data_IF_604904079169
#
_entry.id   IF_604904079169
#
_cell.length_a   1.000
_cell.length_b   1.000
_cell.length_c   1.000
_cell.angle_alpha   90.00
_cell.angle_beta   90.00
_cell.angle_gamma   90.00
#
_symmetry.space_group_name_H-M   'P 1'
#
loop_
_entity.id
_entity.type
_entity.pdbx_description
1 polymer ?
#
# COMPACT_ATOMS: atom_id res chain seq x y z
N UNK A 1 -23.40 -5.19 -3.43
CA UNK A 1 -23.07 -4.40 -4.88
C UNK A 1 -22.60 -5.65 -5.84
N UNK A 2 -22.85 -5.18 -7.09
CA UNK A 2 -22.49 -6.89 -8.40
C UNK A 2 -21.36 -6.15 -8.96
N UNK A 3 -20.36 -6.90 -9.36
CA UNK A 3 -19.24 -7.00 -10.20
C UNK A 3 -18.50 -8.15 -11.05
N UNK A 4 -18.50 -7.62 -12.44
CA UNK A 4 -17.99 -8.50 -13.64
C UNK A 4 -16.30 -8.49 -13.39
N UNK A 5 -15.72 -9.98 -13.26
CA UNK A 5 -14.38 -10.42 -12.85
C UNK A 5 -13.57 -10.52 -14.47
N UNK A 6 -12.88 -10.04 -14.63
CA UNK A 6 -12.05 -10.10 -15.81
C UNK A 6 -10.66 -10.36 -15.78
N UNK A 7 -9.55 -11.46 -16.16
CA UNK A 7 -8.35 -11.41 -16.32
C UNK A 7 -7.79 -10.98 -16.86
N UNK A 8 -6.59 -9.53 -16.43
CA UNK A 8 -6.34 -8.59 -17.39
C UNK A 8 -4.96 -9.50 -18.09
N UNK A 9 -4.33 -9.96 -17.09
CA UNK A 9 -2.85 -10.70 -17.60
C UNK A 9 -2.70 -11.35 -16.20
N UNK A 10 -1.18 -12.28 -16.94
CA UNK A 10 -0.37 -12.96 -15.41
C UNK A 10 0.76 -12.32 -15.37
N UNK A 11 1.23 -12.80 -14.20
CA UNK A 11 2.50 -12.18 -13.50
C UNK A 11 2.53 -12.99 -12.27
N UNK A 12 3.90 -13.70 -12.46
CA UNK A 12 4.39 -14.91 -11.39
C UNK A 12 4.53 -13.81 -10.09
N UNK A 13 4.01 -14.39 -8.78
CA UNK A 13 3.93 -13.97 -7.42
C UNK A 13 3.38 -12.34 -7.83
N UNK A 14 2.61 -11.94 -9.02
CA UNK A 14 2.09 -10.15 -8.71
C UNK A 14 1.52 -9.49 -7.25
N UNK A 15 2.21 -8.71 -7.11
CA UNK A 15 1.91 -8.55 -5.94
C UNK A 15 1.58 -6.81 -5.70
N UNK A 16 2.53 -6.12 -5.61
CA UNK A 16 2.17 -4.40 -6.12
C UNK A 16 1.47 -3.81 -7.44
N UNK A 17 0.96 -2.94 -7.39
CA UNK A 17 0.13 -2.07 -8.59
C UNK A 17 0.04 -0.83 -7.87
N UNK A 18 0.32 0.09 -9.08
CA UNK A 18 -0.09 1.74 -8.91
C UNK A 18 -0.82 1.95 -10.48
N UNK A 19 -1.63 3.43 -9.80
CA UNK A 19 -2.17 3.98 -11.21
C UNK A 19 -0.98 5.07 -11.19
N UNK A 20 -0.47 5.56 -12.43
CA UNK A 20 -0.22 6.16 -13.03
C UNK A 20 -0.79 7.37 -14.11
N UNK A 21 -0.43 8.69 -14.38
CA UNK A 21 -0.51 9.22 -15.66
C UNK A 21 0.63 9.48 -16.40
N UNK A 22 0.25 8.91 -17.34
CA UNK A 22 1.58 9.00 -18.71
C UNK A 22 1.09 9.40 -19.92
N UNK A 23 1.48 10.23 -20.50
CA UNK A 23 1.33 11.11 -21.54
C UNK A 23 -0.03 11.40 -21.44
N UNK A 24 -1.05 11.81 -20.52
CA UNK A 24 -1.92 12.26 -20.09
C UNK A 24 -3.00 11.10 -19.98
N UNK A 25 -2.93 10.07 -20.03
CA UNK A 25 -3.69 8.68 -20.36
C UNK A 25 -3.33 7.97 -19.00
N UNK A 26 -4.42 7.53 -18.52
CA UNK A 26 -4.27 6.29 -17.20
C UNK A 26 -3.63 4.90 -17.71
N UNK A 27 -2.65 4.66 -16.76
CA UNK A 27 -1.93 3.33 -16.93
C UNK A 27 -2.59 2.55 -15.58
N UNK A 28 -1.92 1.41 -15.74
CA UNK A 28 -1.21 0.64 -15.04
C UNK A 28 0.11 0.23 -14.25
N UNK A 29 0.62 -0.03 -13.26
CA UNK A 29 1.88 -0.47 -13.41
C UNK A 29 1.67 -2.12 -12.21
N UNK A 30 1.98 -2.95 -12.85
CA UNK A 30 2.31 -4.07 -11.97
C UNK A 30 3.28 -5.38 -11.37
N UNK A 31 3.56 -5.23 -10.48
CA UNK A 31 5.24 -5.72 -10.14
C UNK A 31 5.05 -6.75 -9.41
N UNK A 32 6.01 -7.69 -9.36
CA UNK A 32 6.07 -9.59 -8.41
C UNK A 32 6.80 -8.61 -7.13
N UNK A 33 6.46 -9.53 -6.41
CA UNK A 33 7.16 -9.94 -4.95
C UNK A 33 8.46 -10.94 -5.16
N UNK A 34 8.70 -11.94 -6.24
CA UNK A 34 9.59 -12.43 -6.70
C UNK A 34 10.58 -11.77 -7.59
N UNK A 35 11.93 -13.17 -7.45
CA UNK A 35 13.01 -12.41 -8.97
C UNK A 35 12.13 -12.38 -10.44
N UNK A 36 11.05 -11.15 -10.33
CA UNK A 36 10.32 -11.22 -11.19
C UNK A 36 10.12 -9.89 -11.95
N UNK A 37 9.20 -9.86 -13.40
CA UNK A 37 9.10 -8.79 -14.29
C UNK A 37 8.11 -7.36 -13.46
N UNK A 38 7.92 -6.35 -13.88
CA UNK A 38 7.28 -5.04 -14.01
C UNK A 38 6.64 -4.91 -15.20
N UNK A 39 5.10 -5.10 -15.48
CA UNK A 39 4.48 -4.54 -16.23
C UNK A 39 3.79 -3.21 -16.51
N UNK A 40 3.91 -2.29 -17.31
CA UNK A 40 2.69 -1.00 -17.44
C UNK A 40 1.77 -2.12 -18.60
N UNK A 41 0.56 -1.62 -18.40
CA UNK A 41 -0.67 -1.01 -18.99
C UNK A 41 -1.58 -0.24 -19.24
N UNK A 42 -1.69 0.36 -20.54
CA UNK A 42 -2.03 1.62 -20.96
C UNK A 42 -3.39 1.52 -20.81
N UNK A 43 -4.36 2.88 -20.83
CA UNK A 43 -5.98 2.81 -20.73
C UNK A 43 -6.42 1.67 -21.22
N UNK A 44 -6.32 1.39 -22.17
CA UNK A 44 -6.91 0.04 -23.26
C UNK A 44 -7.13 -0.95 -22.54
N UNK A 45 -5.81 -1.21 -21.46
CA UNK A 45 -5.72 -2.47 -20.77
C UNK A 45 -4.38 -3.38 -21.58
N UNK A 46 -4.05 -2.73 -22.63
CA UNK A 46 -3.39 -3.51 -23.57
C UNK A 46 -1.81 -3.52 -22.63
N UNK A 47 -0.94 -4.16 -22.27
CA UNK A 47 0.63 -4.42 -21.93
C UNK A 47 1.34 -3.81 -22.80
N UNK A 48 2.05 -2.81 -22.86
CA UNK A 48 2.87 -1.53 -23.49
C UNK A 48 4.31 -1.99 -23.23
N UNK A 49 4.73 -2.42 -21.93
CA UNK A 49 5.88 -2.61 -21.41
C UNK A 49 6.17 -3.56 -20.32
N UNK A 50 6.97 -4.05 -20.58
CA UNK A 50 8.07 -4.86 -19.25
C UNK A 50 9.26 -3.59 -18.91
N UNK A 51 9.05 -3.09 -17.39
CA UNK A 51 9.76 -1.96 -17.45
C UNK A 51 11.04 -2.46 -16.76
N UNK A 52 11.08 -3.25 -16.09
CA UNK A 52 11.77 -4.64 -15.68
C UNK A 52 12.14 -5.65 -15.74
N UNK A 53 12.93 -6.43 -15.96
CA UNK A 53 13.03 -7.82 -15.91
C UNK A 53 12.69 -8.87 -14.39
N UNK A 54 14.31 -7.98 -13.41
CA UNK A 54 14.62 -8.79 -12.82
C UNK A 54 14.58 -7.12 -12.04
N UNK A 55 15.39 -7.32 -10.31
CA UNK A 55 15.21 -8.37 -9.51
C UNK A 55 13.54 -7.98 -8.95
N UNK A 56 12.91 -7.73 -9.11
CA UNK A 56 11.56 -7.69 -8.63
C UNK A 56 11.55 -7.38 -7.07
N UNK A 57 11.27 -8.11 -5.99
CA UNK A 57 10.98 -7.68 -4.49
C UNK A 57 10.45 -6.47 -4.36
N UNK A 58 8.92 -6.10 -4.85
CA UNK A 58 8.53 -4.91 -5.51
C UNK A 58 7.22 -4.83 -3.84
N UNK A 59 7.22 -3.72 -3.09
CA UNK A 59 6.34 -3.95 -2.29
C UNK A 59 5.63 -2.44 -2.08
N UNK A 60 5.85 -1.29 -2.71
CA UNK A 60 5.77 -0.04 -2.97
C UNK A 60 5.96 0.56 -4.22
N UNK A 61 4.76 1.32 -4.94
CA UNK A 61 4.97 1.84 -6.10
C UNK A 61 4.14 2.61 -6.37
N UNK A 62 5.01 4.00 -6.21
CA UNK A 62 4.09 5.18 -5.75
C UNK A 62 5.00 6.66 -7.06
N UNK A 63 3.02 6.75 -7.18
CA UNK A 63 3.37 7.71 -8.45
C UNK A 63 3.54 8.92 -8.31
N UNK A 64 4.81 9.44 -8.77
CA UNK A 64 5.02 10.88 -8.56
C UNK A 64 4.47 12.22 -8.68
N UNK A 65 3.81 13.07 -8.55
CA UNK A 65 2.84 14.51 -8.40
C UNK A 65 3.81 14.80 -9.49
N UNK A 66 3.34 15.05 -11.19
CA UNK A 66 3.52 16.47 -11.99
C UNK A 66 4.83 15.46 -12.48
N UNK A 67 4.93 14.27 -12.88
CA UNK A 67 6.25 14.03 -13.37
C UNK A 67 5.73 12.96 -14.17
N UNK A 68 4.63 12.91 -15.61
CA UNK A 68 4.68 12.46 -16.41
C UNK A 68 5.17 10.93 -16.48
N UNK A 69 4.32 9.89 -15.55
CA UNK A 69 4.76 8.20 -16.15
C UNK A 69 5.64 8.17 -14.68
N UNK A 70 6.45 8.75 -14.49
CA UNK A 70 7.27 9.00 -13.47
C UNK A 70 7.01 8.13 -11.84
N UNK A 71 7.58 7.50 -11.55
CA UNK A 71 7.05 6.90 -10.12
C UNK A 71 8.23 6.50 -9.45
N UNK A 72 8.61 5.94 -8.13
CA UNK A 72 9.32 5.44 -7.18
C UNK A 72 8.65 3.69 -6.85
N UNK A 73 9.99 2.95 -6.61
CA UNK A 73 9.32 1.91 -6.46
C UNK A 73 9.86 0.52 -5.17
N UNK A 74 10.07 -0.13 -4.59
CA UNK A 74 10.55 -0.42 -3.87
C UNK A 74 11.38 -2.44 -4.52
N UNK A 75 12.71 -2.59 -4.78
CA UNK A 75 13.44 -3.93 -5.43
C UNK A 75 14.08 -4.36 -4.20
N UNK A 76 13.87 -5.45 -4.48
CA UNK A 76 14.81 -6.86 -3.66
C UNK A 76 14.16 -7.14 -2.17
N UNK A 77 13.01 -6.72 -2.10
CA UNK A 77 11.79 -7.13 -1.14
C UNK A 77 11.51 -8.13 -0.97
N UNK A 78 12.23 -9.72 -1.00
CA UNK A 78 11.69 -10.45 -1.36
C UNK A 78 10.76 -11.42 -0.30
N UNK A 79 11.32 -10.84 0.65
CA UNK A 79 10.35 -11.65 2.36
C UNK A 79 11.02 -11.50 3.29
N UNK A 80 10.79 -11.39 4.65
CA UNK A 80 11.23 -10.47 5.72
C UNK A 80 12.65 -11.34 6.19
N UNK A 81 12.77 -12.70 5.44
CA UNK A 81 14.20 -13.20 5.58
C UNK A 81 14.99 -12.86 4.42
N UNK A 82 14.34 -12.29 3.07
CA UNK A 82 15.11 -12.08 1.75
C UNK A 82 15.30 -10.67 1.38
N UNK A 83 15.29 -9.40 2.25
CA UNK A 83 14.89 -8.12 2.06
C UNK A 83 16.57 -7.33 2.65
N UNK A 84 17.18 -7.80 3.06
CA UNK A 84 18.27 -6.91 3.79
C UNK A 84 19.03 -6.03 2.21
N UNK A 85 18.96 -6.66 1.12
CA UNK A 85 18.92 -5.45 0.17
C UNK A 85 18.01 -4.88 -0.13
N UNK A 86 17.31 -4.74 0.36
CA UNK A 86 15.86 -3.80 -0.14
C UNK A 86 16.16 -2.21 -0.34
N UNK A 87 15.62 -1.69 -1.77
CA UNK A 87 16.02 -0.39 -2.16
C UNK A 87 14.98 0.15 -3.08
N UNK A 88 15.39 1.31 -2.84
CA UNK A 88 14.22 2.29 -3.80
C UNK A 88 14.93 2.83 -4.97
N UNK A 89 13.62 2.53 -6.10
CA UNK A 89 14.40 2.99 -7.40
C UNK A 89 13.65 3.77 -7.68
N UNK A 90 14.20 4.97 -8.36
CA UNK A 90 13.07 6.22 -9.36
C UNK A 90 13.46 5.54 -10.73
N UNK A 91 11.88 5.74 -11.51
CA UNK A 91 11.40 5.00 -12.56
C UNK A 91 10.90 6.18 -13.27
N UNK A 92 11.50 6.55 -14.48
CA UNK A 92 11.32 7.36 -15.80
C UNK A 92 10.78 6.86 -17.22
N UNK A 93 10.19 7.78 -17.93
CA UNK A 93 9.81 7.42 -19.26
C UNK A 93 11.42 8.17 -19.64
N UNK A 94 11.74 7.32 -21.04
CA UNK A 94 12.84 7.56 -21.45
C UNK A 94 12.11 8.59 -22.52
N UNK A 95 11.21 7.84 -23.34
CA UNK A 95 10.53 8.64 -24.54
C UNK A 95 8.91 8.48 -24.92
N UNK A 96 8.49 8.70 -25.90
CA UNK A 96 7.11 8.22 -25.95
C UNK A 96 6.68 7.09 -26.59
N UNK A 97 7.55 5.75 -26.34
CA UNK A 97 7.73 4.57 -27.18
C UNK A 97 7.49 3.49 -26.18
N UNK A 98 7.21 4.11 -24.59
CA UNK A 98 7.13 2.84 -23.48
C UNK A 98 8.45 2.06 -23.19
N UNK A 99 9.41 3.23 -23.50
CA UNK A 99 11.04 3.23 -22.89
C UNK A 99 11.25 3.38 -21.49
N UNK A 100 11.69 2.94 -20.29
CA UNK A 100 11.84 3.21 -19.07
C UNK A 100 13.29 3.43 -18.48
N UNK A 101 14.05 4.09 -17.68
CA UNK A 101 14.96 4.03 -16.90
C UNK A 101 14.94 3.66 -15.57
N UNK A 102 15.52 2.51 -14.99
CA UNK A 102 15.57 2.49 -13.15
C UNK A 102 16.57 2.69 -12.67
N UNK A 103 16.88 3.79 -12.24
CA UNK A 103 17.66 4.24 -11.08
C UNK A 103 17.88 3.99 -9.33
N UNK A 104 18.48 3.29 -8.73
CA UNK A 104 18.33 3.22 -7.45
C UNK A 104 18.64 4.63 -6.52
N UNK A 105 17.73 4.96 -5.98
CA UNK A 105 17.79 6.69 -5.51
C UNK A 105 18.10 6.23 -3.72
N UNK A 106 17.70 5.01 -3.10
CA UNK A 106 18.19 4.82 -1.87
C UNK A 106 18.82 3.44 -1.44
N UNK A 107 19.54 2.99 -0.75
CA UNK A 107 19.73 1.39 -0.38
C UNK A 107 18.97 1.42 1.60
N UNK A 108 17.98 1.09 2.03
CA UNK A 108 17.18 0.89 2.99
C UNK A 108 16.80 -0.56 3.44
N UNK A 109 17.82 -1.04 4.27
CA UNK A 109 17.52 -2.48 4.22
C UNK A 109 16.34 -2.85 4.75
N UNK A 110 15.63 -3.84 4.88
CA UNK A 110 14.14 -3.94 5.04
C UNK A 110 12.97 -3.48 4.93
N UNK A 111 12.82 -2.33 3.98
CA UNK A 111 12.04 -1.22 3.67
C UNK A 111 11.10 -2.03 2.73
N UNK A 112 10.38 -1.90 3.66
CA UNK A 112 8.82 -2.86 3.41
C UNK A 112 7.94 -2.04 2.76
N UNK A 113 7.30 -1.11 3.07
CA UNK A 113 6.18 0.36 2.89
C UNK A 113 7.57 1.43 2.63
N UNK A 114 7.16 2.18 1.75
CA UNK A 114 7.63 3.62 1.96
C UNK A 114 6.38 4.42 1.09
N UNK A 115 6.11 5.57 1.21
CA UNK A 115 5.51 6.30 0.18
C UNK A 115 5.94 8.08 -0.04
N UNK A 116 5.64 8.69 -0.83
CA UNK A 116 5.83 10.36 -0.32
C UNK A 116 4.81 11.24 -0.08
N UNK A 117 5.23 11.62 0.89
CA UNK A 117 3.94 12.70 1.86
C UNK A 117 4.23 14.55 1.49
N UNK A 118 3.43 14.63 0.84
CA UNK A 118 3.47 16.84 0.70
C UNK A 118 3.00 17.43 2.55
N UNK A 119 3.80 17.71 2.80
CA UNK A 119 3.59 18.79 4.21
C UNK A 119 3.05 20.01 3.59
N UNK A 120 2.44 20.21 4.31
CA UNK A 120 1.53 22.10 4.01
C UNK A 120 1.89 23.35 3.76
N UNK A 121 3.74 23.34 3.45
CA UNK A 121 4.27 23.85 3.22
C UNK A 121 4.87 23.55 1.81
N UNK A 122 4.47 22.55 1.50
CA UNK A 122 4.65 21.80 -0.09
C UNK A 122 6.10 21.28 0.22
N UNK A 123 6.70 21.01 0.95
CA UNK A 123 8.09 20.09 0.72
C UNK A 123 7.57 18.51 1.03
N UNK A 124 7.81 17.39 0.21
CA UNK A 124 7.99 16.71 0.14
C UNK A 124 8.98 15.05 1.15
N UNK A 125 8.50 14.39 1.38
CA UNK A 125 9.50 13.80 3.10
C UNK A 125 9.19 12.51 1.81
N UNK A 126 9.69 11.33 2.13
CA UNK A 126 10.10 9.79 1.59
C UNK A 126 9.55 9.16 3.16
N UNK A 127 8.77 8.44 3.96
CA UNK A 127 8.56 8.30 4.75
C UNK A 127 8.98 6.34 4.07
N UNK A 128 9.70 5.77 5.60
CA UNK A 128 9.98 4.15 5.03
C UNK A 128 9.39 3.33 6.48
N UNK A 129 8.62 2.83 5.89
CA UNK A 129 8.52 1.60 6.86
C UNK A 129 9.56 0.32 6.87
N UNK A 130 10.37 0.54 7.78
CA UNK A 130 10.99 -1.04 7.78
C UNK A 130 10.53 -1.83 8.40
N UNK A 131 10.49 -3.21 7.79
CA UNK A 131 9.68 -4.33 8.73
C UNK A 131 10.57 -5.04 9.95
N UNK A 132 11.82 -4.78 9.67
CA UNK A 132 12.62 -5.53 10.69
C UNK A 132 13.51 -4.50 10.58
N UNK A 133 14.73 -4.33 11.50
CA UNK A 133 16.36 -4.06 11.11
C UNK A 133 17.44 -5.05 11.52
N UNK A 134 17.25 -5.81 11.08
CA UNK A 134 18.00 -7.07 10.99
C UNK A 134 17.46 -8.51 11.50
N UNK A 135 18.17 -9.71 10.82
CA UNK A 135 18.02 -10.98 11.46
C UNK A 135 19.48 -11.97 11.51
N UNK A 136 19.46 -13.03 12.10
CA UNK A 136 20.70 -13.91 12.14
C UNK A 136 20.34 -15.11 12.08
N UNK A 137 18.93 -15.53 11.74
CA UNK A 137 18.58 -16.63 11.11
C UNK A 137 17.08 -16.52 10.40
N UNK A 138 16.50 -17.60 10.13
CA UNK A 138 15.22 -17.18 9.48
C UNK A 138 14.00 -17.15 10.24
N UNK A 139 13.23 -16.50 10.27
CA UNK A 139 12.07 -15.69 11.17
C UNK A 139 12.53 -15.20 12.37
N UNK A 140 13.97 -14.89 12.40
CA UNK A 140 13.97 -14.19 13.72
C UNK A 140 13.41 -12.79 13.65
N UNK A 141 12.61 -12.59 14.39
CA UNK A 141 11.78 -11.35 14.76
C UNK A 141 12.23 -10.40 15.88
N UNK A 142 13.61 -10.54 16.66
CA UNK A 142 13.94 -9.96 17.26
C UNK A 142 14.40 -8.35 17.27
N UNK A 143 15.12 -8.28 16.33
CA UNK A 143 15.25 -6.80 15.88
C UNK A 143 13.75 -5.82 15.61
N UNK A 144 13.37 -5.45 15.96
CA UNK A 144 12.15 -4.81 15.65
C UNK A 144 12.71 -3.50 14.07
N UNK A 145 11.41 -4.07 13.37
CA UNK A 145 11.13 -2.49 12.28
C UNK A 145 11.36 -1.07 13.19
N UNK A 146 11.48 -0.23 12.42
CA UNK A 146 11.52 1.25 12.49
C UNK A 146 10.83 1.92 10.82
N UNK A 147 10.75 3.11 11.77
CA UNK A 147 9.93 3.99 10.27
C UNK A 147 10.91 5.58 10.40
N UNK A 148 11.24 5.72 9.20
CA UNK A 148 12.14 6.83 8.83
C UNK A 148 11.80 7.79 8.16
N UNK A 149 12.69 8.99 7.91
CA UNK A 149 12.01 9.79 6.60
C UNK A 149 13.30 10.60 6.26
N UNK A 150 13.25 11.16 4.83
CA UNK A 150 14.23 12.01 4.50
C UNK A 150 13.66 12.76 3.50
N UNK A 151 13.85 14.09 3.43
CA UNK A 151 13.14 15.43 2.35
C UNK A 151 13.37 14.20 1.23
N UNK A 152 12.49 14.05 -0.31
CA UNK A 152 12.53 13.72 -1.30
C UNK A 152 13.74 14.74 -1.78
N UNK A 153 14.50 14.39 -2.63
CA UNK A 153 15.62 14.84 -3.46
C UNK A 153 15.08 15.95 -4.46
N UNK A 154 15.12 17.21 -5.24
CA UNK A 154 14.61 17.61 -5.94
C UNK A 154 15.55 17.12 -7.56
N UNK A 155 15.84 16.85 -7.77
CA UNK A 155 16.93 16.31 -8.31
C UNK A 155 17.27 14.87 -8.54
N UNK A 156 16.16 13.71 -8.72
CA UNK A 156 16.30 12.52 -8.79
C UNK A 156 17.16 11.56 -9.88
N UNK A 157 17.51 12.58 -11.05
CA UNK A 157 18.48 11.75 -11.93
C UNK A 157 19.47 11.83 -11.58
N UNK A 158 19.89 12.93 -10.55
CA UNK A 158 21.63 13.37 -10.51
C UNK A 158 21.92 13.14 -9.11
N UNK A 159 20.82 12.90 -7.99
CA UNK A 159 21.40 12.74 -6.35
C UNK A 159 22.13 11.76 -6.06
N UNK A 160 22.54 11.89 -5.19
CA UNK A 160 23.43 10.80 -4.48
C UNK A 160 22.30 9.89 -4.16
N UNK A 161 23.35 8.64 -4.31
CA UNK A 161 22.14 7.39 -3.85
C UNK A 161 22.58 7.09 -1.92
N UNK A 162 21.45 7.24 -1.80
CA UNK A 162 21.16 7.57 -0.44
C UNK A 162 20.83 6.09 0.80
N UNK A 163 21.50 6.35 2.13
CA UNK A 163 21.98 5.41 2.67
C UNK A 163 20.68 5.07 3.99
N UNK A 164 20.75 3.98 4.35
CA UNK A 164 19.43 4.30 5.84
C UNK A 164 20.56 5.22 6.85
N UNK A 165 21.37 5.69 6.48
CA UNK A 165 22.04 6.21 7.81
C UNK A 165 21.77 7.37 7.37
N UNK A 166 21.61 8.29 6.04
CA UNK A 166 21.00 9.85 5.50
C UNK A 166 19.41 9.56 6.52
N UNK A 167 18.90 9.00 6.29
CA UNK A 167 17.45 8.73 7.18
C UNK A 167 17.33 9.54 8.98
N UNK A 168 16.63 10.31 9.02
CA UNK A 168 16.27 10.55 9.93
C UNK A 168 15.05 9.43 10.50
N UNK A 169 15.60 8.75 11.93
CA UNK A 169 14.59 8.09 12.17
C UNK A 169 13.56 8.68 13.42
N UNK A 170 12.24 8.39 13.04
CA UNK A 170 11.28 8.87 13.47
C UNK A 170 10.49 8.07 14.38
N UNK A 171 10.57 6.69 14.83
CA UNK A 171 10.29 5.95 15.72
C UNK A 171 10.80 4.19 15.42
N UNK A 172 11.08 4.12 16.88
CA UNK A 172 11.92 2.59 16.74
C UNK A 172 11.30 1.86 17.51
N UNK A 173 11.78 0.23 17.76
CA UNK A 173 11.10 -0.83 18.46
C UNK A 173 9.55 -0.87 17.80
N UNK A 174 9.53 -0.97 16.18
CA UNK A 174 8.33 -0.74 15.71
C UNK A 174 8.48 -2.78 15.23
N UNK A 175 8.46 -3.59 15.90
CA UNK A 175 7.61 -5.22 15.49
C UNK A 175 7.01 -5.09 14.92
N UNK A 176 7.66 -5.96 13.65
CA UNK A 176 6.61 -6.04 12.32
C UNK A 176 6.17 -4.80 11.85
N UNK A 177 7.16 -3.83 11.05
CA UNK A 177 6.71 -2.75 10.62
C UNK A 177 6.08 -2.77 9.47
N UNK A 178 4.72 -3.27 9.46
CA UNK A 178 4.17 -3.99 7.83
C UNK A 178 3.17 -3.35 7.11
N UNK A 179 2.04 -2.98 7.61
CA UNK A 179 1.35 -1.62 7.19
C UNK A 179 1.26 -0.32 6.88
N UNK A 180 0.65 -0.08 5.75
CA UNK A 180 1.12 1.62 4.85
C UNK A 180 -0.16 1.80 4.45
N UNK A 181 -1.06 3.21 4.87
CA UNK A 181 -1.70 3.68 4.22
C UNK A 181 -1.76 4.90 4.17
N UNK A 182 -2.20 5.63 3.16
CA UNK A 182 -2.13 7.11 2.73
C UNK A 182 -3.84 7.56 2.78
N UNK A 183 -3.59 8.51 3.97
CA UNK A 183 -4.69 9.25 4.56
C UNK A 183 -4.64 10.60 4.26
N UNK A 184 -6.35 11.21 3.69
CA UNK A 184 -6.38 12.85 3.61
C UNK A 184 -6.91 12.98 4.73
N UNK A 185 -6.70 14.22 5.03
CA UNK A 185 -7.57 14.79 6.32
C UNK A 185 -7.19 16.27 5.88
N UNK A 186 -8.73 16.65 5.21
CA UNK A 186 -8.52 17.76 5.03
C UNK A 186 -7.45 18.77 4.29
N UNK A 187 -7.34 18.18 3.56
CA UNK A 187 -6.39 18.27 2.22
C UNK A 187 -4.64 17.63 3.29
N UNK A 188 -4.64 17.87 4.09
CA UNK A 188 -3.28 17.20 4.42
C UNK A 188 -2.94 15.59 4.48
N UNK A 189 -1.71 15.82 3.88
CA UNK A 189 -1.24 13.69 3.11
C UNK A 189 -0.95 13.32 4.70
N UNK A 190 -1.18 12.25 5.28
CA UNK A 190 -1.05 11.53 6.80
C UNK A 190 -0.69 9.85 6.20
N UNK A 191 -0.03 9.42 6.89
CA UNK A 191 0.24 8.22 6.62
C UNK A 191 -0.44 7.21 8.11
N UNK A 192 -0.91 6.46 7.81
CA UNK A 192 -1.54 5.22 9.22
C UNK A 192 -0.48 4.13 8.81
N UNK A 193 0.23 4.13 9.79
CA UNK A 193 1.52 2.60 9.76
C UNK A 193 0.99 1.81 10.65
N UNK A 194 1.24 0.41 10.63
CA UNK A 194 0.85 -0.78 11.12
C UNK A 194 1.40 -1.74 11.85
N UNK A 195 1.66 -2.04 12.84
CA UNK A 195 2.90 -2.89 13.78
C UNK A 195 2.35 -3.84 14.58
N UNK A 196 3.13 -4.53 15.16
CA UNK A 196 2.52 -5.75 16.04
C UNK A 196 1.85 -4.72 17.77
N UNK A 197 3.07 -3.37 18.01
CA UNK A 197 2.64 -2.11 18.73
C UNK A 197 1.33 -1.42 18.65
N UNK A 198 0.60 -1.84 17.67
CA UNK A 198 -0.93 -0.75 17.32
C UNK A 198 -0.42 -0.19 15.56
N UNK A 199 -1.67 0.77 15.79
CA UNK A 199 -1.84 1.77 14.68
C UNK A 199 -1.62 2.92 15.12
N UNK A 200 -0.79 3.44 13.98
CA UNK A 200 -0.26 5.02 14.11
C UNK A 200 -0.49 6.44 13.30
N UNK A 201 -0.99 7.38 13.47
CA UNK A 201 -1.14 8.17 12.39
C UNK A 201 -0.07 9.06 12.18
N UNK A 202 0.77 9.69 10.73
CA UNK A 202 2.05 9.77 11.43
C UNK A 202 1.41 11.37 10.13
N UNK A 203 1.39 12.68 10.37
CA UNK A 203 1.26 13.90 10.24
C UNK A 203 2.51 14.34 9.89
N UNK A 204 3.54 14.68 8.90
CA UNK A 204 4.54 15.40 8.15
C UNK A 204 4.48 16.86 9.01
N UNK A 205 5.68 17.35 9.05
CA UNK A 205 5.94 18.94 9.76
C UNK A 205 5.51 19.84 9.03
N UNK A 206 4.62 20.74 9.79
CA UNK A 206 4.13 22.08 8.92
C UNK A 206 5.21 22.45 8.28
N UNK A 207 6.50 22.63 8.68
CA UNK A 207 7.36 23.29 8.08
C UNK A 207 9.03 22.48 7.93
N UNK A 208 9.65 22.37 7.02
CA UNK A 208 10.75 22.10 6.90
C UNK A 208 11.77 22.30 7.87
N UNK A 209 12.13 21.13 9.27
CA UNK A 209 12.90 21.12 9.98
C UNK A 209 12.29 20.97 11.37
N UNK A 210 10.77 21.07 11.25
CA UNK A 210 10.12 20.68 12.86
C UNK A 210 9.63 19.30 12.67
N UNK A 211 9.04 18.88 13.47
CA UNK A 211 8.86 17.05 14.30
C UNK A 211 7.97 16.68 13.53
N UNK A 212 7.55 15.64 13.27
CA UNK A 212 6.62 15.08 12.49
C UNK A 212 5.41 14.91 14.28
N UNK A 213 3.97 14.83 13.88
CA UNK A 213 2.87 14.55 14.89
C UNK A 213 3.11 13.36 14.91
N UNK A 214 3.00 12.41 16.13
CA UNK A 214 2.44 10.87 15.93
C UNK A 214 1.48 10.54 16.89
N UNK A 215 0.43 10.33 16.31
CA UNK A 215 -0.97 9.62 17.13
C UNK A 215 -0.71 7.98 17.20
N UNK A 216 -1.31 7.68 18.61
CA UNK A 216 -1.15 6.25 18.25
C UNK A 216 -2.81 5.88 18.40
N UNK A 217 -3.53 5.11 17.54
CA UNK A 217 -4.75 5.42 17.41
C UNK A 217 -5.63 4.33 18.30
N UNK A 218 -4.84 3.28 18.27
CA UNK A 218 -4.94 1.73 18.66
C UNK A 218 -3.43 1.22 19.16
N UNK A 219 -4.04 0.48 20.65
CA UNK A 219 -2.66 -0.64 20.93
C UNK A 219 -2.46 -1.57 20.66
N UNK A 220 -3.97 -2.33 19.67
CA UNK A 220 -4.24 -3.62 19.51
C UNK A 220 -3.10 -3.99 18.39
N UNK A 221 -2.12 -4.87 18.15
CA UNK A 221 -1.97 -5.54 16.93
C UNK A 221 -2.36 -5.60 15.82
N UNK A 222 -1.83 -4.95 14.55
CA UNK A 222 -1.87 -4.65 13.09
C UNK A 222 -1.07 -5.29 11.90
N UNK A 223 -1.58 -5.90 11.24
CA UNK A 223 -0.85 -6.09 9.96
C UNK A 223 -1.15 -4.45 8.80
N UNK A 224 -2.32 -4.34 9.13
CA UNK A 224 -2.39 -3.47 8.15
C UNK A 224 -3.64 -2.59 8.57
N UNK A 225 -4.27 -0.73 8.82
CA UNK A 225 -5.73 -0.59 8.75
C UNK A 225 -5.84 0.78 7.52
N UNK A 226 -6.87 1.08 7.45
CA UNK A 226 -7.25 2.37 6.66
C UNK A 226 -8.24 2.82 7.58
N UNK A 227 -8.42 4.59 7.23
CA UNK A 227 -9.19 5.39 7.73
C UNK A 227 -10.36 5.58 6.65
N UNK A 228 -11.56 4.99 7.14
CA UNK A 228 -13.15 5.45 6.40
C UNK A 228 -14.06 5.72 6.86
N UNK A 229 -15.23 6.78 6.42
CA UNK A 229 -16.47 7.15 7.27
C UNK A 229 -17.34 6.70 6.71
N UNK A 230 -17.47 4.91 6.67
CA UNK A 230 -18.31 3.81 6.47
C UNK A 230 -19.60 4.48 6.77
N UNK A 231 -20.14 4.72 7.74
CA UNK A 231 -21.37 4.85 8.26
C UNK A 231 -21.92 6.66 7.62
N UNK A 232 -20.97 7.50 7.29
CA UNK A 232 -21.41 8.93 6.61
C UNK A 232 -21.73 9.63 7.98
N UNK A 233 -21.34 8.99 8.98
CA UNK A 233 -21.63 10.58 10.59
C UNK A 233 -20.38 11.45 10.25
N UNK A 234 -19.64 11.69 9.42
CA UNK A 234 -18.48 12.45 9.29
C UNK A 234 -17.39 12.22 10.01
N UNK A 235 -17.25 10.85 10.57
CA UNK A 235 -16.11 10.92 11.53
C UNK A 235 -15.57 9.47 10.87
N UNK A 236 -14.03 9.45 10.72
CA UNK A 236 -13.79 7.91 10.04
C UNK A 236 -13.71 7.06 10.95
N UNK A 237 -14.13 5.39 10.80
CA UNK A 237 -13.99 4.49 11.32
C UNK A 237 -12.39 4.14 11.28
N UNK A 238 -11.71 3.24 11.52
CA UNK A 238 -10.40 2.41 11.70
C UNK A 238 -10.83 1.05 10.84
N UNK A 239 -10.16 0.57 10.14
CA UNK A 239 -10.50 -0.67 9.63
C UNK A 239 -9.39 -1.39 9.93
N UNK A 240 -8.82 -2.50 10.60
CA UNK A 240 -7.64 -2.89 10.86
C UNK A 240 -7.96 -4.17 10.56
N UNK A 241 -6.73 -5.00 10.38
CA UNK A 241 -6.45 -6.21 9.95
C UNK A 241 -5.49 -6.59 11.49
N UNK A 242 -5.80 -7.54 12.06
CA UNK A 242 -5.29 -7.84 13.30
C UNK A 242 -4.68 -9.55 13.50
N UNK A 243 -3.41 -9.63 13.67
CA UNK A 243 -2.50 -8.91 13.85
C UNK A 243 -1.47 -9.18 12.48
N UNK A 244 -0.08 -9.13 12.62
CA UNK A 244 0.41 -9.16 11.07
C UNK A 244 0.25 -10.62 10.22
N UNK A 245 -0.21 -10.48 9.42
CA UNK A 245 -0.58 -11.66 8.44
C UNK A 245 -1.96 -11.94 8.81
N UNK A 246 -2.95 -11.57 9.90
CA UNK A 246 -3.67 -11.89 10.47
C UNK A 246 -4.83 -12.29 10.00
N UNK A 247 -5.88 -13.06 11.25
CA UNK A 247 -7.18 -13.54 10.67
C UNK A 247 -8.35 -13.08 11.71
N UNK A 248 -8.25 -11.79 12.32
CA UNK A 248 -9.45 -11.13 12.72
C UNK A 248 -9.54 -9.71 11.59
N UNK A 249 -10.47 -9.52 11.52
CA UNK A 249 -10.99 -8.10 10.82
C UNK A 249 -11.72 -7.33 12.27
N UNK A 250 -11.25 -6.30 12.00
CA UNK A 250 -11.85 -4.80 13.43
C UNK A 250 -12.17 -4.19 12.89
N UNK A 251 -13.57 -3.03 13.27
CA UNK A 251 -13.97 -1.99 12.89
C UNK A 251 -13.41 -1.13 14.17
N UNK A 252 -12.86 0.59 14.52
CA UNK A 252 -13.22 0.86 15.67
C UNK A 252 -13.78 2.20 15.43
N UNK A 253 -14.62 2.88 16.17
CA UNK A 253 -15.17 4.32 15.95
C UNK A 253 -14.34 4.93 16.79
N UNK A 254 -14.25 6.53 16.74
CA UNK A 254 -13.83 7.26 17.54
C UNK A 254 -14.36 7.72 18.50
N UNK A 255 -14.41 7.58 19.81
CA UNK A 255 -15.47 8.58 20.70
C UNK A 255 -14.63 8.87 22.10
N UNK A 256 -15.10 10.16 22.06
CA UNK A 256 -14.27 11.07 22.96
C UNK A 256 -12.90 11.65 22.54
N UNK A 257 -12.69 11.25 21.23
CA UNK A 257 -11.15 11.41 20.80
C UNK A 257 -10.62 10.10 20.79
N UNK A 258 -10.84 8.82 21.30
CA UNK A 258 -10.26 7.67 21.16
C UNK A 258 -10.67 6.79 20.60
N UNK A 259 -10.48 5.84 19.79
CA UNK A 259 -10.63 5.06 19.02
C UNK A 259 -11.11 3.51 19.87
N UNK A 260 -12.41 3.36 19.98
CA UNK A 260 -13.05 2.13 20.55
C UNK A 260 -13.17 0.41 19.51
N UNK A 261 -12.94 0.05 20.03
CA UNK A 261 -13.30 -1.21 19.29
C UNK A 261 -15.21 -1.55 19.00
N UNK A 262 -15.40 -1.26 18.03
CA UNK A 262 -16.72 -1.33 17.68
C UNK A 262 -17.25 -2.64 17.17
N UNK A 263 -16.61 -2.93 16.35
CA UNK A 263 -17.00 -4.55 15.45
C UNK A 263 -15.54 -5.36 15.73
N UNK A 264 -15.71 -6.45 15.97
CA UNK A 264 -14.52 -7.26 15.75
C UNK A 264 -15.70 -9.19 14.76
N UNK A 265 -15.17 -9.39 13.48
CA UNK A 265 -15.66 -10.07 13.13
C UNK A 265 -15.59 -11.49 13.45
N UNK A 266 -16.82 -12.28 13.78
CA UNK A 266 -16.30 -13.86 14.55
C UNK A 266 -15.64 -14.53 13.98
N UNK A 267 -15.88 -14.55 12.37
CA UNK A 267 -14.65 -15.91 11.69
C UNK A 267 -13.69 -14.86 11.42
N UNK A 268 -12.65 -16.05 11.80
CA UNK A 268 -11.28 -16.27 11.40
C UNK A 268 -11.34 -16.25 9.82
N UNK A 269 -10.68 -14.96 9.15
CA UNK A 269 -10.47 -15.03 8.05
C UNK A 269 -8.51 -15.16 7.73
N UNK A 270 -8.32 -16.15 7.90
CA UNK A 270 -6.81 -16.17 8.13
C UNK A 270 -5.98 -15.42 6.35
N UNK A 271 -4.81 -15.11 7.56
CA UNK A 271 -3.43 -14.45 6.21
C UNK A 271 -4.77 -13.54 5.52
N UNK A 272 -5.45 -12.29 5.99
CA UNK A 272 -6.05 -11.26 5.50
C UNK A 272 -4.49 -10.58 5.10
N UNK A 273 -4.44 -9.80 3.76
CA UNK A 273 -3.39 -9.03 3.75
C UNK A 273 -3.47 -7.73 2.75
N UNK A 274 -4.81 -7.59 2.07
CA UNK A 274 -4.84 -6.54 0.79
C UNK A 274 -6.13 -5.52 1.33
N UNK A 275 -5.80 -4.42 1.58
CA UNK A 275 -7.14 -3.90 2.21
C UNK A 275 -6.69 -2.31 1.24
N UNK A 276 -7.37 -1.92 0.63
CA UNK A 276 -8.50 -0.46 0.18
C UNK A 276 -9.35 0.31 0.23
N UNK A 277 -9.60 1.06 1.12
CA UNK A 277 -10.71 2.10 0.97
C UNK A 277 -11.10 3.16 0.34
N UNK A 278 -12.37 3.77 0.36
CA UNK A 278 -12.42 4.67 -1.10
C UNK A 278 -14.02 4.28 -1.28
N UNK A 279 -14.90 4.73 -2.20
CA UNK A 279 -15.80 5.32 -2.68
C UNK A 279 -16.17 4.15 -3.99
N UNK A 280 -16.98 3.27 -3.88
CA UNK A 280 -17.42 2.68 -4.72
C UNK A 280 -19.03 2.84 -4.83
N UNK A 281 -19.65 3.66 -6.40
CA UNK A 281 -21.02 3.59 -6.84
C UNK A 281 -21.41 4.91 -5.55
N UNK A 282 -20.31 5.78 -5.12
CA UNK A 282 -20.78 6.65 -4.17
C UNK A 282 -20.66 6.36 -2.81
N UNK A 283 -20.38 5.27 -2.02
CA UNK A 283 -20.93 4.71 -1.08
C UNK A 283 -19.14 4.24 -0.43
N UNK A 284 -18.79 4.96 0.80
CA UNK A 284 -17.58 4.24 1.29
C UNK A 284 -17.55 2.79 2.12
N UNK A 285 -16.49 2.65 0.80
CA UNK A 285 -16.68 0.57 1.21
C UNK A 285 -15.00 0.46 1.75
N UNK A 286 -14.38 -0.38 2.52
CA UNK A 286 -13.47 -0.69 2.62
C UNK A 286 -13.15 -2.18 1.71
N UNK A 287 -12.27 -2.72 0.75
CA UNK A 287 -12.37 -4.07 0.33
C UNK A 287 -11.27 -4.43 0.43
N UNK A 288 -11.36 -5.53 1.02
CA UNK A 288 -10.22 -6.47 1.43
C UNK A 288 -9.75 -8.23 0.57
N UNK A 289 -8.91 -8.63 1.22
CA UNK A 289 -8.23 -10.07 0.82
C UNK A 289 -8.01 -11.00 1.45
N UNK A 290 -7.78 -12.41 1.56
CA UNK A 290 -6.81 -13.27 2.48
C UNK A 290 -6.16 -14.04 1.37
N UNK A 291 -5.24 -14.46 1.71
CA UNK A 291 -4.40 -15.19 0.87
C UNK A 291 -4.10 -17.09 1.33
N UNK A 292 -5.04 -17.41 2.25
CA UNK A 292 -4.91 -18.33 2.80
C UNK A 292 -6.23 -19.45 2.53
N UNK A 293 -6.65 -20.44 3.27
CA UNK A 293 -8.03 -21.04 2.97
C UNK A 293 -8.75 -20.55 1.88
N UNK A 294 -9.91 -20.04 2.06
CA UNK A 294 -10.94 -19.61 1.16
C UNK A 294 -10.19 -18.67 0.31
N UNK A 295 -8.90 -17.65 0.35
CA UNK A 295 -8.97 -16.81 -0.23
C UNK A 295 -9.86 -16.04 -0.73
N UNK A 296 -10.85 -14.96 -0.23
CA UNK A 296 -11.81 -14.68 -0.58
C UNK A 296 -11.23 -13.00 -0.36
N UNK A 297 -11.98 -12.63 -1.82
CA UNK A 297 -12.27 -11.16 -1.60
C UNK A 297 -13.38 -10.71 -1.60
N UNK A 298 -13.41 -9.08 -0.71
CA UNK A 298 -14.83 -9.16 -0.14
C UNK A 298 -14.72 -7.44 0.01
N UNK A 299 -15.82 -7.22 -0.05
CA UNK A 299 -16.20 -5.60 0.14
C UNK A 299 -17.08 -5.17 1.45
N UNK A 300 -16.56 -5.08 2.42
CA UNK A 300 -17.07 -4.55 4.01
C UNK A 300 -17.57 -3.05 4.00
N UNK A 301 -19.07 -2.96 4.20
CA UNK A 301 -20.11 -1.57 4.04
C UNK A 301 -20.88 -1.49 5.73
N UNK A 302 -21.25 -0.24 5.83
CA UNK A 302 -22.16 -0.44 6.71
C UNK A 302 -23.74 -0.25 5.80
N UNK A 303 -24.79 -0.53 6.48
CA UNK A 303 -25.97 -0.98 6.31
C UNK A 303 -26.86 -1.60 7.39
N UNK A 304 -27.64 -0.40 7.16
CA UNK A 304 -28.45 -0.72 8.32
C UNK A 304 -28.29 -0.76 9.66
N UNK A 305 -27.16 0.21 10.07
CA UNK A 305 -27.23 -0.20 11.64
C UNK A 305 -25.70 -1.00 11.51
N UNK A 306 -25.37 -1.52 10.70
CA UNK A 306 -24.17 -2.97 10.86
C UNK A 306 -23.13 -2.82 9.78
N UNK A 307 -21.87 -3.57 10.18
CA UNK A 307 -21.12 -3.99 9.68
C UNK A 307 -21.20 -5.48 8.84
N UNK A 308 -21.18 -5.12 7.45
CA UNK A 308 -21.15 -6.29 6.79
C UNK A 308 -19.96 -6.17 6.02
N UNK A 309 -19.99 -7.62 5.43
CA UNK A 309 -19.20 -7.45 4.29
C UNK A 309 -19.83 -8.80 3.27
N UNK A 310 -19.71 -8.42 1.19
CA UNK A 310 -20.29 -9.59 0.85
C UNK A 310 -18.80 -9.61 0.08
N UNK A 311 -18.95 -11.16 0.27
CA UNK A 311 -17.51 -11.83 -1.01
C UNK A 311 -17.71 -11.46 -2.22
N UNK A 312 -17.18 -10.77 -3.03
CA UNK A 312 -16.91 -10.67 -4.65
C UNK A 312 -16.13 -11.75 -5.21
N UNK A 313 -14.74 -12.42 -4.85
CA UNK A 313 -14.19 -13.48 -5.18
C UNK A 313 -13.97 -14.65 -4.04
N UNK A 314 -13.63 -15.60 -4.62
CA UNK A 314 -13.14 -17.07 -3.97
C UNK A 314 -11.81 -17.29 -4.66
N UNK A 315 -10.38 -18.18 -3.67
CA UNK A 315 -9.93 -18.80 -4.57
C UNK A 315 -8.64 -18.38 -4.90
N UNK A 316 -8.66 -16.73 -5.17
CA UNK A 316 -7.11 -16.29 -6.22
C UNK A 316 -5.98 -15.81 -5.45
N UNK A 317 -6.44 -15.02 -3.94
CA UNK A 317 -5.44 -14.77 -3.18
C UNK A 317 -5.16 -13.37 -3.03
N UNK A 318 -6.04 -12.31 -2.99
CA UNK A 318 -5.13 -10.86 -3.19
C UNK A 318 -4.48 -10.55 -2.70
N UNK A 319 -2.91 -9.94 -2.58
CA UNK A 319 -2.46 -9.14 -1.63
C UNK A 319 -2.47 -7.48 -1.58
N UNK A 320 -2.35 -7.37 -3.50
CA UNK A 320 -3.01 -5.71 -3.04
C UNK A 320 -4.15 -5.66 -4.03
N UNK A 321 -4.64 -4.33 -3.50
CA UNK A 321 -6.11 -3.95 -3.94
C UNK A 321 -5.90 -2.39 -4.69
N UNK A 322 -6.59 -2.23 -5.43
CA UNK A 322 -6.24 -0.77 -6.19
C UNK A 322 -7.84 -0.80 -7.06
N UNK A 323 -7.73 0.71 -7.07
CA UNK A 323 -8.80 1.22 -7.93
C UNK A 323 -8.62 2.47 -8.83
N UNK A 324 -9.49 2.62 -10.15
CA UNK A 324 -9.49 3.27 -11.22
C UNK A 324 -10.91 3.94 -11.72
N UNK A 325 -11.14 4.69 -12.36
CA UNK A 325 -11.91 5.33 -12.94
C UNK A 325 -11.30 4.75 -14.58
N UNK A 326 -12.56 4.29 -15.65
CA UNK A 326 -11.63 4.07 -16.80
C UNK A 326 -13.23 3.95 -17.63
N UNK A 327 -13.64 5.56 -18.54
CA UNK A 327 -14.61 5.99 -19.72
C UNK A 327 -16.21 5.81 -18.48
N UNK A 328 -16.03 6.33 -17.26
CA UNK A 328 -17.28 6.49 -16.52
C UNK A 328 -17.51 5.45 -15.76
N UNK A 329 -16.88 3.92 -15.83
CA UNK A 329 -16.64 2.58 -15.19
C UNK A 329 -15.66 2.71 -13.83
N UNK A 330 -16.07 2.23 -13.09
CA UNK A 330 -15.37 1.89 -11.49
C UNK A 330 -14.83 0.78 -11.76
N UNK A 331 -12.85 0.82 -11.87
CA UNK A 331 -12.87 -0.36 -11.65
C UNK A 331 -11.78 -0.68 -10.39
N UNK A 332 -12.15 -2.14 -9.54
CA UNK A 332 -10.73 -2.76 -8.90
C UNK A 332 -10.16 -3.31 -9.27
N UNK A 333 -8.66 -3.30 -9.01
CA UNK A 333 -7.53 -4.43 -9.71
C UNK A 333 -7.19 -5.16 -8.13
N UNK A 334 -6.76 -6.28 -8.47
CA UNK A 334 -6.05 -6.76 -7.59
C UNK A 334 -4.86 -7.96 -8.23
N UNK A 335 -3.73 -7.70 -6.79
CA UNK A 335 -2.48 -8.46 -7.41
C UNK A 335 -3.28 -10.00 -6.68
N UNK A 336 -3.61 -10.76 -7.55
CA UNK A 336 -4.40 -12.45 -6.95
C UNK A 336 -2.62 -13.38 -6.47
N UNK A 337 -1.63 -12.52 -6.07
CA UNK A 337 -0.79 -13.68 -5.59
C UNK A 337 -0.75 -14.99 -5.76
N UNK A 338 -1.43 -15.22 -5.42
CA UNK A 338 -1.03 -16.93 -4.75
C UNK A 338 -1.81 -18.07 -6.45
N UNK A 339 -2.17 -17.10 -7.10
CA UNK A 339 -2.74 -17.47 -8.72
C UNK A 339 -1.91 -16.74 -9.67
N UNK A 340 -0.94 -15.92 -9.24
CA UNK A 340 -0.38 -15.26 -10.55
C UNK A 340 -1.21 -14.28 -11.56
N UNK A 341 -2.53 -13.71 -11.17
CA UNK A 341 -3.77 -13.63 -11.75
C UNK A 341 -3.68 -11.79 -11.42
N UNK A 342 -3.43 -11.04 -12.28
CA UNK A 342 -3.87 -9.63 -12.68
C UNK A 342 -5.62 -9.63 -12.55
N UNK A 343 -5.92 -9.57 -11.64
CA UNK A 343 -7.77 -9.37 -11.63
C UNK A 343 -8.58 -8.30 -11.45
N UNK A 344 -9.59 -8.01 -12.81
CA UNK A 344 -9.99 -6.56 -12.69
C UNK A 344 -11.50 -6.81 -12.11
N UNK A 345 -12.09 -6.07 -11.40
CA UNK A 345 -13.44 -6.50 -11.07
C UNK A 345 -14.49 -5.00 -11.40
N UNK A 346 -15.35 -4.72 -12.22
CA UNK A 346 -15.77 -3.90 -13.23
C UNK A 346 -17.26 -3.69 -11.95
N UNK A 347 -16.88 -2.75 -11.87
CA UNK A 347 -18.81 -2.53 -10.86
C UNK A 347 -19.70 -2.50 -11.78
N UNK A 348 -20.60 -3.04 -12.01
CA UNK A 348 -21.66 -3.29 -12.55
C UNK A 348 -22.94 -1.81 -12.09
N UNK A 349 -24.02 -1.16 -13.19
CA UNK A 349 -24.40 -0.17 -12.30
C UNK A 349 -25.89 -0.60 -11.88
#
# INVERSE_FOLDING_TARGET
MKFRKQVLDKLNKCYQMANIEYNGEHHIVVAAEKQDECFLYNHNLEKKATIWQEPGGTMSIIPLENANGAFLATQKFHSPNDSKEARIVYVKPLDNNYNFSVRIIAEVPFAHRFDVLKAEDGTKYILVCALKSGHEYKDDWTKPGKTYFIELPSDLDNCEVLKEEDFTVIQEDMLKNHGYYKHIEDGLEKAIVSCDSGVYLYTPPKKKGENWDIEKLVSDAASDATLIDLDNDGVDELVAISPFHGHKLRVYRKKDGKFELAKEFPEDITFLHAIWSGKLNSENVCVLGNRRDEMITFVLRYIDGEYVYEIIDKGFGAANINYFVKDGKEYLIAANRETDEIALYILEK
#
